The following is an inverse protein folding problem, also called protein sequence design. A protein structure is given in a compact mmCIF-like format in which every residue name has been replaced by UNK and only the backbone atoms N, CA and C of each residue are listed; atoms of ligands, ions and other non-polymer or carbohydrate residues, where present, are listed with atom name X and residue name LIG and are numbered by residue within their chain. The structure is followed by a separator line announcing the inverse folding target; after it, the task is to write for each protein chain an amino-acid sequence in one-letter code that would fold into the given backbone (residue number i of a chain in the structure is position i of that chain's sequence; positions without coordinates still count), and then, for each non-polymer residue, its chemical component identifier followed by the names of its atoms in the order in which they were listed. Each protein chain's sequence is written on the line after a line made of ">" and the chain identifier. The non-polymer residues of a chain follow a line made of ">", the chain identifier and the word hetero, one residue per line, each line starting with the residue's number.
data_IF_532198764274
#
_entry.id   IF_532198764274
#
_cell.length_a   1.000
_cell.length_b   1.000
_cell.length_c   1.000
_cell.angle_alpha   90.00
_cell.angle_beta   90.00
_cell.angle_gamma   90.00
#
_symmetry.space_group_name_H-M   'P 1'
#
loop_
_entity.id
_entity.type
_entity.pdbx_description
1 polymer ?
#
# COMPACT_ATOMS: atom_id res chain seq x y z
N UNK A 1 -5.67 1.38 15.46
CA UNK A 1 -4.99 0.82 14.30
C UNK A 1 -5.73 0.22 12.88
N UNK A 2 -5.60 1.03 12.40
CA UNK A 2 -6.60 1.19 10.90
C UNK A 2 -5.65 0.52 10.02
N UNK A 3 -6.16 0.00 8.90
CA UNK A 3 -5.63 -0.83 7.66
C UNK A 3 -6.15 -0.11 6.66
N UNK A 4 -5.20 0.30 6.33
CA UNK A 4 -5.66 1.38 4.76
C UNK A 4 -4.95 1.00 3.34
N UNK A 5 -5.99 1.07 2.52
CA UNK A 5 -5.62 0.47 1.14
C UNK A 5 -4.96 1.24 0.46
N UNK A 6 -3.85 1.20 -0.09
CA UNK A 6 -3.62 2.43 -1.61
C UNK A 6 -3.85 1.91 -2.94
N UNK A 7 -4.72 2.17 -3.65
CA UNK A 7 -5.15 1.94 -5.06
C UNK A 7 -4.05 2.55 -5.93
N UNK A 8 -2.92 2.06 -6.06
CA UNK A 8 -1.89 3.12 -6.90
C UNK A 8 -0.54 4.44 -6.28
N UNK A 9 0.44 3.53 -6.47
CA UNK A 9 1.68 4.63 -5.77
C UNK A 9 2.30 5.32 -6.50
N UNK A 10 1.89 6.66 -7.10
CA UNK A 10 2.54 7.74 -7.48
C UNK A 10 3.24 8.54 -6.86
N UNK A 11 3.65 9.44 -6.91
CA UNK A 11 4.89 10.76 -6.36
C UNK A 11 3.94 10.81 -5.01
N UNK A 12 2.91 11.05 -5.01
CA UNK A 12 1.95 11.32 -4.02
C UNK A 12 1.73 10.63 -2.83
N UNK A 13 1.56 9.68 -3.28
CA UNK A 13 1.19 8.40 -2.42
C UNK A 13 1.98 7.81 -1.29
N UNK A 14 3.47 7.56 -2.37
CA UNK A 14 4.79 7.35 -1.47
C UNK A 14 4.90 7.88 0.42
N UNK A 15 5.11 9.40 0.32
CA UNK A 15 5.32 10.13 1.57
C UNK A 15 3.87 9.66 2.31
N UNK A 16 2.81 9.58 2.11
CA UNK A 16 1.27 9.39 2.69
C UNK A 16 1.89 7.90 3.70
N UNK A 17 1.97 6.85 3.01
CA UNK A 17 2.45 5.49 2.96
C UNK A 17 3.18 5.76 3.68
N UNK A 18 4.14 6.14 4.09
CA UNK A 18 5.45 6.79 4.98
C UNK A 18 4.81 7.02 6.17
N UNK A 19 4.09 7.96 5.88
CA UNK A 19 3.53 8.75 7.62
C UNK A 19 2.84 7.80 8.53
N UNK A 20 1.88 7.14 7.42
CA UNK A 20 0.78 6.02 8.25
C UNK A 20 1.16 5.25 8.73
N UNK A 21 2.68 4.31 8.23
CA UNK A 21 3.43 3.74 8.80
C UNK A 21 3.99 3.72 10.18
N UNK A 22 4.76 5.29 9.95
CA UNK A 22 5.07 5.54 11.22
C UNK A 22 4.25 5.71 12.08
N UNK A 23 3.49 6.17 11.82
CA UNK A 23 2.18 6.11 13.00
C UNK A 23 1.23 4.80 12.99
N UNK A 24 1.49 3.46 13.04
CA UNK A 24 1.86 2.23 13.57
C UNK A 24 -0.03 2.04 12.64
N UNK A 25 0.00 2.37 11.52
CA UNK A 25 -1.07 2.12 10.47
C UNK A 25 -1.15 0.88 9.67
N UNK A 26 -2.11 -0.04 9.51
CA UNK A 26 -1.40 -0.97 8.51
C UNK A 26 -1.44 -0.74 7.22
N UNK A 27 -0.39 -1.13 6.40
CA UNK A 27 -1.27 -0.43 4.81
C UNK A 27 -0.94 -1.26 3.84
N UNK A 28 -2.01 -1.63 3.19
CA UNK A 28 -2.12 -2.60 1.84
C UNK A 28 -1.40 -1.84 0.28
N UNK A 29 -0.89 -1.90 -0.44
CA UNK A 29 -1.00 -1.26 -1.61
C UNK A 29 -0.88 -2.22 -2.73
N UNK A 30 -1.89 -1.70 -3.30
CA UNK A 30 -1.94 -2.27 -4.74
C UNK A 30 -1.77 -1.35 -5.90
N UNK A 31 -1.11 -2.01 -7.04
CA UNK A 31 -0.56 -1.05 -8.59
C UNK A 31 -0.60 -2.40 -9.34
N UNK A 32 -1.87 -1.78 -10.46
CA UNK A 32 -1.69 -2.16 -11.70
C UNK A 32 -0.06 -2.76 -12.52
N UNK A 33 0.59 -1.16 -12.40
CA UNK A 33 1.92 -1.06 -13.02
C UNK A 33 2.83 -1.59 -11.89
N UNK A 34 3.54 -2.16 -12.61
CA UNK A 34 4.93 -3.19 -12.00
C UNK A 34 5.83 -2.03 -11.55
N UNK A 35 6.01 -0.69 -11.72
CA UNK A 35 6.40 0.41 -11.12
C UNK A 35 5.89 0.98 -9.67
N UNK A 36 4.71 0.97 -9.59
CA UNK A 36 4.13 1.28 -7.96
C UNK A 36 4.35 -0.02 -7.51
N UNK A 37 4.59 -1.01 -7.39
CA UNK A 37 5.07 -2.71 -6.84
C UNK A 37 6.11 -2.48 -6.43
N UNK A 38 7.02 -2.31 -7.27
CA UNK A 38 8.67 -2.13 -6.73
C UNK A 38 8.46 -0.66 -5.66
N UNK A 39 8.09 0.30 -5.91
CA UNK A 39 8.06 1.09 -4.93
C UNK A 39 7.70 0.91 -3.52
N UNK A 40 6.33 0.13 -3.93
CA UNK A 40 5.64 -0.35 -2.57
C UNK A 40 6.77 -1.28 -1.23
N UNK A 41 7.56 -1.98 -2.22
CA UNK A 41 8.47 -2.88 -1.64
C UNK A 41 9.34 -2.51 -1.32
N UNK A 42 9.90 -1.08 -1.08
CA UNK A 42 10.63 -0.29 -0.50
C UNK A 42 10.26 -0.09 0.73
N UNK A 43 8.86 -0.11 0.94
CA UNK A 43 8.30 0.47 2.48
C UNK A 43 8.11 -0.68 3.44
N UNK A 44 9.04 -0.86 4.05
CA UNK A 44 9.01 -1.71 5.28
C UNK A 44 8.19 -1.63 6.48
N UNK A 45 6.71 -2.76 5.70
CA UNK A 45 5.55 -2.81 6.16
C UNK A 45 4.46 -2.63 5.24
N UNK A 46 4.81 -2.58 4.07
CA UNK A 46 3.45 -2.26 2.64
C UNK A 46 3.54 -3.78 2.25
N UNK A 47 2.13 -3.81 2.35
CA UNK A 47 1.61 -5.61 1.53
C UNK A 47 1.55 -5.33 -0.11
N UNK A 48 2.33 -5.38 -0.78
CA UNK A 48 2.08 -5.17 -2.00
C UNK A 48 1.31 -6.38 -2.74
N UNK A 49 0.33 -6.08 -3.33
CA UNK A 49 -0.58 -7.14 -4.22
C UNK A 49 -0.46 -7.09 -5.46
N UNK A 50 -0.95 -7.86 -6.58
CA UNK A 50 -0.88 -7.97 -8.06
C UNK A 50 -2.40 -7.76 -8.36
N UNK A 51 -3.39 -8.22 -7.70
CA UNK A 51 -4.62 -8.09 -8.07
C UNK A 51 -5.71 -7.53 -6.45
N UNK A 52 -6.80 -6.54 -7.45
CA UNK A 52 -7.06 -5.41 -5.65
C UNK A 52 -8.49 -6.40 -5.32
N UNK A 53 -8.76 -7.46 -6.58
CA UNK A 53 -9.78 -8.67 -5.95
C UNK A 53 -9.35 -9.79 -4.66
N UNK A 54 -8.08 -9.87 -4.61
CA UNK A 54 -7.55 -10.59 -3.05
C UNK A 54 -7.60 -9.92 -1.74
N UNK A 55 -8.18 -8.55 -1.45
CA UNK A 55 -7.36 -7.38 -0.67
C UNK A 55 -9.25 -7.42 0.28
N UNK A 56 -9.73 -7.73 0.04
CA UNK A 56 -11.42 -7.20 0.17
C UNK A 56 -11.67 -8.44 1.47
N UNK A 57 -10.85 -8.48 2.55
CA UNK A 57 -11.85 -9.51 3.10
C UNK A 57 -13.25 -8.50 3.94
N UNK A 58 -14.37 -9.06 3.74
CA UNK A 58 -15.44 -8.06 3.96
C UNK A 58 -15.50 -7.99 5.00
N UNK A 59 -15.52 -7.34 6.22
CA UNK A 59 -15.96 -6.82 7.39
C UNK A 59 -16.60 -5.74 7.50
#
# INVERSE_FOLDING_TARGET
>A
MATIAFLGLGQMGSPMANNLLQKGHSLQVFDVNTQGNRRCASYAGGHCGTNPSGSGSKR
#
